data_IF_550055273622
#
_entry.id   IF_550055273622
#
_cell.length_a   1.000
_cell.length_b   1.000
_cell.length_c   1.000
_cell.angle_alpha   90.00
_cell.angle_beta   90.00
_cell.angle_gamma   90.00
#
_symmetry.space_group_name_H-M   'P 1'
#
loop_
_entity.id
_entity.type
_entity.pdbx_description
1 polymer ?
#
# COMPACT_ATOMS: atom_id res chain seq x y z
N UNK A 1 -7.90 28.18 40.24
CA UNK A 1 -8.53 26.38 39.33
C UNK A 1 -7.89 26.42 38.06
N UNK A 2 -6.80 25.89 38.28
CA UNK A 2 -6.15 25.08 36.94
C UNK A 2 -6.59 23.94 36.11
N UNK A 3 -6.75 23.95 35.11
CA UNK A 3 -6.61 22.06 34.51
C UNK A 3 -6.42 22.75 33.05
N UNK A 4 -4.91 22.72 32.85
CA UNK A 4 -5.10 21.69 31.17
C UNK A 4 -4.30 20.76 31.39
N UNK A 5 -3.95 19.57 30.55
CA UNK A 5 -4.72 19.22 29.19
C UNK A 5 -4.48 17.34 29.46
N UNK A 6 -5.86 17.24 28.34
CA UNK A 6 -5.35 16.00 28.44
C UNK A 6 -5.11 15.89 26.94
N UNK A 7 -4.02 15.01 26.72
CA UNK A 7 -3.39 14.94 25.05
C UNK A 7 -4.47 14.34 24.42
N UNK A 8 -4.08 14.17 23.02
CA UNK A 8 -5.11 13.41 21.75
C UNK A 8 -4.19 13.91 20.61
N UNK A 9 -3.11 13.14 20.46
CA UNK A 9 -2.03 13.45 19.29
C UNK A 9 -3.03 13.20 17.68
N UNK A 10 -3.92 13.55 17.16
CA UNK A 10 -4.30 13.40 16.37
C UNK A 10 -3.56 13.58 15.18
N UNK A 11 -3.27 12.39 14.69
CA UNK A 11 -2.17 12.21 13.23
C UNK A 11 -3.39 13.12 11.70
N UNK A 12 -2.75 14.40 12.24
CA UNK A 12 -3.14 15.86 11.31
C UNK A 12 -3.29 15.17 9.66
N UNK A 13 -4.00 15.10 9.57
CA UNK A 13 -4.56 14.68 8.23
C UNK A 13 -4.89 15.92 7.78
N UNK A 14 -3.51 16.33 7.29
CA UNK A 14 -3.41 17.61 5.96
C UNK A 14 -4.66 17.69 5.43
N UNK A 15 -5.72 19.06 5.05
CA UNK A 15 -5.86 19.33 4.37
C UNK A 15 -5.68 19.46 3.02
N UNK A 16 -6.64 18.86 2.48
CA UNK A 16 -6.56 18.30 0.82
C UNK A 16 -6.74 20.13 0.35
N UNK A 17 -5.63 20.36 -0.36
CA UNK A 17 -5.29 21.92 -0.52
C UNK A 17 -6.33 22.24 -1.05
N UNK A 18 -6.43 23.69 -1.33
CA UNK A 18 -7.96 24.06 -1.96
C UNK A 18 -7.30 24.70 -2.94
N UNK A 19 -7.48 23.88 -4.46
CA UNK A 19 -6.96 24.85 -5.46
C UNK A 19 -5.72 23.18 -6.16
N UNK A 20 -6.03 21.86 -5.80
CA UNK A 20 -5.20 21.08 -6.73
C UNK A 20 -5.89 20.82 -8.49
N UNK A 21 -4.63 21.75 -9.50
CA UNK A 21 -5.55 21.41 -10.62
C UNK A 21 -6.05 20.31 -11.10
N UNK A 22 -5.29 18.94 -10.84
CA UNK A 22 -5.78 17.20 -10.67
C UNK A 22 -7.20 17.39 -10.63
N UNK A 23 -8.15 18.41 -9.71
CA UNK A 23 -9.61 17.72 -9.58
C UNK A 23 -10.51 18.52 -11.00
N UNK A 24 -10.12 19.46 -12.28
CA UNK A 24 -10.36 18.95 -13.47
C UNK A 24 -9.71 18.74 -14.32
N UNK A 25 -8.42 17.47 -13.92
CA UNK A 25 -8.38 17.63 -15.14
C UNK A 25 -8.33 15.79 -15.76
N UNK A 26 -8.41 16.11 -17.04
CA UNK A 26 -9.24 14.64 -17.52
C UNK A 26 -8.08 14.28 -18.74
N UNK A 27 -8.23 13.04 -19.33
CA UNK A 27 -6.53 12.53 -19.90
C UNK A 27 -5.60 11.55 -19.51
N UNK A 28 -4.75 11.31 -20.00
CA UNK A 28 -3.68 10.34 -19.72
C UNK A 28 -3.25 10.54 -18.53
N UNK A 29 -2.90 9.63 -17.76
CA UNK A 29 -1.86 9.79 -17.21
C UNK A 29 -0.94 8.34 -16.38
N UNK A 30 -0.16 8.34 -15.63
CA UNK A 30 1.29 7.27 -15.26
C UNK A 30 0.58 6.61 -13.57
N UNK A 31 0.69 5.49 -13.30
CA UNK A 31 -0.02 5.06 -12.91
C UNK A 31 1.66 4.60 -11.51
N UNK A 32 1.51 5.76 -10.51
CA UNK A 32 3.23 5.12 -10.24
C UNK A 32 3.20 4.46 -8.38
N UNK A 33 3.79 3.64 -8.30
CA UNK A 33 3.73 2.54 -7.41
C UNK A 33 5.07 3.48 -6.10
N UNK A 34 4.23 4.10 -5.16
CA UNK A 34 5.28 4.01 -4.39
C UNK A 34 6.32 3.28 -3.66
N UNK A 35 7.04 4.25 -2.84
CA UNK A 35 8.75 2.97 -2.74
C UNK A 35 8.16 2.85 -0.85
N UNK A 36 7.08 3.09 -0.34
CA UNK A 36 6.97 2.40 0.67
C UNK A 36 5.50 1.47 0.99
N UNK A 37 5.56 0.74 1.45
CA UNK A 37 4.73 0.02 1.79
C UNK A 37 4.58 -0.93 3.34
N UNK A 38 3.77 -0.51 3.90
CA UNK A 38 3.97 -1.30 5.62
C UNK A 38 2.80 -2.72 5.61
N UNK A 39 3.85 -3.03 6.50
CA UNK A 39 2.81 -4.53 6.72
C UNK A 39 1.03 -4.33 6.61
N UNK A 40 0.74 -3.18 7.06
CA UNK A 40 -0.88 -2.69 8.14
C UNK A 40 -0.91 -2.46 6.90
N UNK A 41 -0.78 -1.67 5.83
CA UNK A 41 -1.34 -1.32 4.69
C UNK A 41 -1.74 -2.46 3.67
N UNK A 42 -0.63 -3.21 3.38
CA UNK A 42 -0.72 -4.56 2.41
C UNK A 42 -1.86 -5.40 2.95
N UNK A 43 -1.82 -5.43 4.40
CA UNK A 43 -2.58 -6.61 4.84
C UNK A 43 -4.25 -6.14 4.99
N UNK A 44 -4.35 -4.78 4.79
CA UNK A 44 -5.60 -3.94 4.47
C UNK A 44 -5.72 -4.34 3.32
N UNK A 45 -5.76 -3.94 2.32
CA UNK A 45 -5.75 -4.28 0.71
C UNK A 45 -5.78 -5.55 0.28
N UNK A 46 -4.84 -6.06 1.19
CA UNK A 46 -5.45 -7.88 0.75
C UNK A 46 -6.88 -8.58 1.36
N UNK A 47 -7.23 -7.69 2.82
CA UNK A 47 -8.01 -8.22 2.90
C UNK A 47 -9.36 -7.44 1.92
N UNK A 48 -9.88 -5.79 1.74
CA UNK A 48 -10.26 -5.53 0.57
C UNK A 48 -10.19 -6.03 -0.71
N UNK A 49 -9.40 -6.70 -1.15
CA UNK A 49 -9.64 -7.29 -1.92
C UNK A 49 -9.99 -8.72 -1.84
N UNK A 50 -9.91 -9.69 -1.17
CA UNK A 50 -10.52 -10.31 -0.83
C UNK A 50 -12.00 -10.45 -0.83
N UNK A 51 -12.50 -9.59 -0.11
CA UNK A 51 -13.87 -9.06 0.25
C UNK A 51 -14.51 -8.82 -1.35
N UNK A 52 -13.84 -8.10 -2.11
CA UNK A 52 -14.17 -7.94 -3.46
C UNK A 52 -13.98 -9.45 -4.77
N UNK A 53 -13.34 -10.32 -4.18
CA UNK A 53 -12.99 -11.40 -5.07
C UNK A 53 -11.91 -11.38 -5.68
N UNK A 54 -10.57 -10.57 -5.05
CA UNK A 54 -9.86 -10.75 -5.65
C UNK A 54 -8.44 -11.05 -5.05
N UNK A 55 -7.96 -11.85 -5.97
CA UNK A 55 -6.56 -12.33 -4.71
C UNK A 55 -4.87 -11.34 -4.90
N UNK A 56 -5.24 -10.47 -3.82
CA UNK A 56 -3.83 -9.74 -3.74
C UNK A 56 -2.69 -10.54 -3.67
N UNK A 57 -1.39 -10.09 -5.38
CA UNK A 57 -0.11 -10.44 -5.82
C UNK A 57 0.50 -10.69 -4.36
N UNK A 58 1.44 -11.46 -3.63
CA UNK A 58 2.25 -11.49 -2.44
C UNK A 58 3.32 -10.16 -2.84
N UNK A 59 3.70 -9.72 -1.36
CA UNK A 59 4.28 -8.06 -1.09
C UNK A 59 5.46 -7.89 -1.83
N UNK A 60 6.32 -9.01 -1.95
CA UNK A 60 7.65 -9.35 -2.58
C UNK A 60 7.14 -9.33 -4.21
N UNK A 61 6.29 -9.30 -4.63
CA UNK A 61 6.15 -9.52 -6.38
C UNK A 61 5.55 -7.77 -6.80
N UNK A 62 4.83 -7.24 -5.68
CA UNK A 62 4.86 -6.03 -6.16
C UNK A 62 6.16 -4.85 -6.55
N UNK A 63 5.93 -4.55 -7.76
CA UNK A 63 6.72 -3.20 -8.42
C UNK A 63 6.72 -2.28 -7.30
N UNK A 64 7.78 -1.46 -7.17
CA UNK A 64 7.48 -0.01 -6.27
C UNK A 64 8.79 0.85 -7.00
N UNK A 65 8.60 2.11 -6.63
CA UNK A 65 9.64 2.75 -6.48
C UNK A 65 9.90 3.30 -8.43
N UNK A 66 8.45 3.15 -9.23
CA UNK A 66 8.22 3.72 -10.08
C UNK A 66 7.08 3.18 -11.02
N UNK A 67 7.04 3.95 -12.66
CA UNK A 67 5.66 3.73 -13.01
C UNK A 67 5.72 2.44 -13.34
N UNK A 68 4.39 1.72 -12.96
CA UNK A 68 3.54 0.56 -13.54
C UNK A 68 2.41 0.46 -14.29
N UNK A 69 1.79 1.31 -14.77
CA UNK A 69 0.83 1.51 -15.51
C UNK A 69 0.36 2.56 -15.92
N UNK A 70 -0.22 3.04 -16.61
CA UNK A 70 -1.12 3.82 -17.00
C UNK A 70 -2.80 4.07 -17.46
N UNK A 71 -3.22 5.23 -17.54
CA UNK A 71 -4.96 4.98 -17.70
C UNK A 71 -5.28 6.38 -18.14
N UNK A 72 -6.85 6.35 -18.33
CA UNK A 72 -7.27 7.85 -18.69
C UNK A 72 -8.39 8.02 -17.42
N UNK A 73 -7.70 9.30 -16.75
CA UNK A 73 -9.17 9.67 -15.78
C UNK A 73 -10.36 10.52 -17.12
N UNK A 74 -11.13 10.04 -16.57
CA UNK A 74 -12.45 10.17 -17.93
C UNK A 74 -13.62 10.93 -16.22
N UNK A 75 -13.48 10.85 -15.28
CA UNK A 75 -14.11 11.51 -14.18
C UNK A 75 -14.20 11.84 -13.39
N UNK A 76 -13.86 12.49 -12.26
CA UNK A 76 -13.92 12.92 -10.37
C UNK A 76 -15.12 13.17 -9.92
N UNK A 77 -15.45 11.97 -9.34
CA UNK A 77 -16.47 12.15 -8.72
C UNK A 77 -16.64 12.41 -6.85
N UNK A 78 -18.07 12.43 -6.51
CA UNK A 78 -17.87 12.55 -5.02
C UNK A 78 -18.63 11.80 -4.09
N UNK A 79 -19.45 11.35 -4.78
CA UNK A 79 -19.91 9.74 -4.66
C UNK A 79 -20.23 8.78 -5.87
N UNK A 80 -19.89 7.56 -5.61
CA UNK A 80 -20.15 6.43 -6.48
C UNK A 80 -20.49 4.94 -6.09
N UNK A 81 -21.47 4.47 -6.88
CA UNK A 81 -21.97 2.84 -6.04
C UNK A 81 -20.55 1.84 -6.08
N UNK A 82 -19.35 2.20 -6.38
CA UNK A 82 -18.48 1.38 -6.22
C UNK A 82 -17.81 0.71 -4.94
N UNK A 83 -17.57 -0.61 -4.63
CA UNK A 83 -17.05 -0.95 -3.44
C UNK A 83 -15.70 -0.24 -3.64
N UNK A 84 -15.28 0.17 -4.56
CA UNK A 84 -13.53 0.74 -4.39
C UNK A 84 -13.60 2.53 -4.46
N UNK A 85 -14.82 3.14 -4.40
CA UNK A 85 -15.16 4.07 -3.77
C UNK A 85 -14.91 4.50 -2.18
N UNK A 86 -13.88 4.97 -2.01
CA UNK A 86 -13.66 5.15 -0.34
C UNK A 86 -13.14 7.13 -0.21
N UNK A 87 -13.62 7.60 0.50
CA UNK A 87 -13.13 8.94 1.00
C UNK A 87 -13.86 10.12 0.27
N UNK A 88 -13.56 11.42 0.35
CA UNK A 88 -14.51 12.02 -0.10
C UNK A 88 -14.64 12.65 -1.88
N UNK A 89 -13.75 11.79 -2.58
CA UNK A 89 -13.64 11.59 -4.02
C UNK A 89 -12.92 10.99 -4.76
N UNK A 90 -13.40 10.72 -5.60
CA UNK A 90 -13.15 8.62 -6.24
C UNK A 90 -12.73 9.66 -8.09
N UNK A 91 -11.71 8.69 -8.22
CA UNK A 91 -10.94 9.12 -9.74
C UNK A 91 -11.77 7.61 -10.79
N UNK A 92 -12.46 8.39 -11.97
CA UNK A 92 -13.29 6.98 -12.61
C UNK A 92 -11.78 6.93 -13.95
N UNK A 93 -11.30 6.16 -13.79
CA UNK A 93 -10.38 5.35 -14.67
C UNK A 93 -10.75 4.29 -15.77
N UNK A 94 -10.66 4.97 -17.21
CA UNK A 94 -10.75 3.52 -18.29
C UNK A 94 -8.93 3.43 -18.94
N UNK A 95 -9.52 2.35 -19.67
CA UNK A 95 -8.43 2.20 -20.20
C UNK A 95 -7.14 1.96 -19.40
N UNK A 96 -7.27 1.50 -17.94
CA UNK A 96 -5.60 0.96 -17.28
C UNK A 96 -5.25 -0.41 -17.69
N UNK A 97 -4.31 0.06 -17.72
CA UNK A 97 -3.43 -1.15 -18.41
C UNK A 97 -1.73 -0.80 -17.83
N UNK A 98 -0.83 -2.07 -16.91
CA UNK A 98 0.73 -2.45 -17.12
C UNK A 98 1.27 -1.64 -18.45
N UNK A 99 2.31 -1.08 -17.95
CA UNK A 99 3.70 -0.97 -18.57
C UNK A 99 5.19 -1.48 -18.26
N UNK A 100 5.72 -1.68 -19.28
CA UNK A 100 7.30 -1.60 -18.72
C UNK A 100 7.73 -0.63 -17.28
N UNK A 101 8.12 -1.41 -16.12
CA UNK A 101 8.87 -0.67 -15.34
C UNK A 101 9.37 0.39 -15.89
N UNK A 102 9.26 1.77 -15.21
CA UNK A 102 10.04 3.21 -15.52
C UNK A 102 10.16 3.42 -14.00
N UNK A 103 11.54 3.32 -13.81
CA UNK A 103 12.12 3.66 -12.69
C UNK A 103 12.11 5.41 -12.39
N UNK A 104 11.26 5.67 -11.46
CA UNK A 104 11.35 7.05 -11.24
C UNK A 104 10.93 7.78 -9.70
N UNK A 105 11.48 8.82 -8.98
CA UNK A 105 11.06 9.48 -7.34
C UNK A 105 9.75 9.50 -8.09
N UNK A 106 8.66 9.50 -6.84
CA UNK A 106 7.45 9.94 -6.30
C UNK A 106 7.43 10.86 -5.87
N UNK A 107 6.29 12.01 -6.43
CA UNK A 107 6.00 12.93 -5.48
C UNK A 107 4.75 12.91 -5.13
N UNK A 108 4.44 14.27 -4.29
CA UNK A 108 2.72 14.43 -3.81
C UNK A 108 2.18 14.97 -5.05
N UNK A 109 0.92 14.25 -5.23
CA UNK A 109 0.01 15.19 -6.03
C UNK A 109 0.22 14.76 -7.87
N UNK A 110 -0.26 15.24 -8.50
CA UNK A 110 -0.26 15.10 -10.04
C UNK A 110 1.26 15.95 -10.59
N UNK A 111 2.01 15.21 -10.98
CA UNK A 111 3.47 15.48 -11.19
C UNK A 111 4.19 14.78 -12.81
N UNK A 112 4.20 15.42 -13.45
CA UNK A 112 5.20 15.20 -14.38
C UNK A 112 6.67 14.26 -14.26
N UNK A 113 6.14 13.14 -14.27
CA UNK A 113 7.07 12.13 -14.05
C UNK A 113 8.26 12.19 -14.94
N UNK A 114 8.45 12.62 -16.61
CA UNK A 114 9.42 12.58 -17.26
C UNK A 114 10.68 13.70 -17.18
N UNK A 115 10.29 14.14 -16.52
CA UNK A 115 11.55 15.51 -15.64
C UNK A 115 11.90 15.07 -14.76
N UNK A 116 11.89 13.72 -14.15
CA UNK A 116 12.84 13.21 -12.85
C UNK A 116 13.33 12.06 -13.51
N UNK A 117 13.36 11.42 -14.70
CA UNK A 117 14.09 10.81 -16.06
C UNK A 117 15.35 11.43 -16.45
N UNK A 118 16.25 10.21 -16.59
CA UNK A 118 17.14 9.14 -15.73
C UNK A 118 16.94 9.41 -14.35
N UNK A 119 16.08 8.40 -13.59
CA UNK A 119 16.58 8.00 -12.37
C UNK A 119 17.52 8.01 -11.60
N UNK A 120 18.20 8.62 -10.48
CA UNK A 120 19.93 8.53 -10.52
C UNK A 120 20.06 7.43 -9.93
N UNK A 121 18.89 6.44 -9.25
CA UNK A 121 19.16 5.08 -8.41
C UNK A 121 18.68 4.13 -9.22
N UNK A 122 19.83 3.45 -9.37
CA UNK A 122 19.96 1.91 -9.78
C UNK A 122 19.22 1.08 -11.11
N UNK A 123 18.40 2.27 -11.58
CA UNK A 123 17.20 1.56 -13.14
C UNK A 123 16.35 0.51 -12.67
N UNK A 124 16.22 -0.13 -11.63
CA UNK A 124 15.48 -1.35 -10.76
C UNK A 124 14.55 -0.82 -9.91
N UNK A 125 13.70 -1.67 -9.71
CA UNK A 125 12.64 -1.59 -8.73
C UNK A 125 13.21 -1.56 -7.36
N UNK A 126 12.51 -1.06 -6.27
CA UNK A 126 12.93 -0.82 -5.00
C UNK A 126 12.77 -2.51 -4.45
N UNK A 127 13.60 -2.85 -3.59
CA UNK A 127 14.01 -4.40 -3.39
C UNK A 127 13.01 -4.38 -2.01
N UNK A 128 12.65 -5.52 -1.92
CA UNK A 128 11.35 -6.20 -1.08
C UNK A 128 12.07 -5.90 -0.22
N UNK A 129 11.23 -5.53 1.61
CA UNK A 129 11.89 -4.99 2.23
C UNK A 129 11.48 -6.33 3.23
N UNK A 130 12.05 -6.84 4.55
CA UNK A 130 13.11 -7.85 4.99
C UNK A 130 11.19 -8.55 5.45
N UNK A 131 10.36 -7.87 5.81
CA UNK A 131 9.37 -8.18 6.14
C UNK A 131 7.92 -8.99 5.05
N UNK A 132 8.61 -8.73 4.14
CA UNK A 132 8.19 -8.90 2.74
C UNK A 132 8.09 -10.41 1.79
N UNK A 133 9.70 -10.75 1.64
CA UNK A 133 9.72 -11.67 2.03
C UNK A 133 9.34 -13.08 2.52
N UNK A 134 9.22 -14.07 2.09
CA UNK A 134 8.13 -15.09 2.74
C UNK A 134 9.51 -15.40 3.67
N UNK A 135 8.72 -15.62 4.92
CA UNK A 135 9.26 -16.53 5.94
C UNK A 135 9.14 -17.99 5.73
N UNK A 136 10.66 -18.45 5.44
CA UNK A 136 11.03 -19.23 5.23
C UNK A 136 10.01 -20.37 6.67
N UNK A 137 9.44 -21.51 6.57
CA UNK A 137 8.78 -22.42 7.12
C UNK A 137 9.93 -22.56 8.42
N UNK A 138 9.55 -22.72 9.41
CA UNK A 138 10.01 -22.50 10.43
C UNK A 138 10.08 -24.12 11.04
N UNK A 139 11.10 -24.95 10.73
CA UNK A 139 11.44 -26.12 11.22
C UNK A 139 10.73 -26.34 12.54
N UNK A 140 9.30 -26.80 12.73
CA UNK A 140 8.89 -27.03 13.81
C UNK A 140 10.00 -28.32 15.20
N UNK A 141 10.71 -27.10 15.49
CA UNK A 141 11.36 -27.26 16.82
C UNK A 141 10.06 -28.35 18.21
N UNK A 142 10.56 -29.88 17.42
CA UNK A 142 9.67 -30.91 18.29
C UNK A 142 10.24 -30.46 19.67
N UNK A 143 8.83 -30.55 20.53
CA UNK A 143 9.05 -30.30 22.36
C UNK A 143 9.39 -31.62 22.88
N UNK A 144 10.83 -31.87 23.06
CA UNK A 144 10.57 -33.13 23.73
C UNK A 144 9.78 -33.29 24.55
N UNK A 145 9.67 -34.83 25.12
CA UNK A 145 8.76 -35.43 25.37
C UNK A 145 8.26 -35.02 26.87
N UNK A 146 7.52 -34.82 28.22
CA UNK A 146 7.61 -34.21 29.27
C UNK A 146 7.74 -35.79 29.78
N UNK A 147 8.66 -36.23 30.28
CA UNK A 147 8.51 -37.67 31.11
C UNK A 147 8.20 -37.13 32.80
N UNK A 148 6.79 -37.26 32.48
CA UNK A 148 6.25 -37.21 33.96
C UNK A 148 6.33 -38.69 35.08
N UNK A 149 7.39 -38.97 35.39
CA UNK A 149 7.17 -40.30 36.63
C UNK A 149 7.15 -39.50 37.56
N UNK A 150 5.97 -39.88 38.42
CA UNK A 150 5.67 -39.18 39.50
C UNK A 150 4.44 -40.06 39.67
N UNK A 151 4.49 -41.29 39.70
CA UNK A 151 3.40 -42.09 40.71
C UNK A 151 4.49 -42.59 42.44
N UNK A 152 4.09 -41.86 43.41
CA UNK A 152 3.80 -41.47 44.66
C UNK A 152 3.00 -42.70 45.01
N UNK A 153 3.30 -43.73 45.55
CA UNK A 153 3.04 -44.40 46.26
C UNK A 153 2.19 -44.43 47.66
N UNK A 154 1.05 -45.02 47.68
CA UNK A 154 0.38 -44.72 48.65
C UNK A 154 -0.15 -45.90 49.30
N UNK A 155 0.34 -46.55 50.78
CA UNK A 155 0.00 -47.32 51.68
C UNK A 155 -1.67 -47.83 51.64
#
# INVERSE_FOLDING_TARGET
MGALPHDGLEAGRKPVLAGNPGLKFRGDFAIHASTGMTRDEYADCAVLCHSLGFRCPPPAELARGGIVGVGTIVDIVTEFGSPWFFGPKGLIIANARPVEFIPVAGQLGFFDWKRLVPFTKSGRPVLPAKWMLAQAPKAATAKPPLTNDRQGRLL
#
